data_IF_068124412013
#
_entry.id   IF_068124412013
#
_cell.length_a   1.000
_cell.length_b   1.000
_cell.length_c   1.000
_cell.angle_alpha   90.00
_cell.angle_beta   90.00
_cell.angle_gamma   90.00
#
_symmetry.space_group_name_H-M   'P 1'
#
loop_
_entity.id
_entity.type
_entity.pdbx_description
1 polymer ?
#
# COMPACT_ATOMS: atom_id res chain seq x y z
N UNK A 1 -19.11 -9.89 5.48
CA UNK A 1 -17.94 -10.78 5.63
C UNK A 1 -17.28 -10.31 6.99
N UNK A 2 -16.60 -10.93 7.64
CA UNK A 2 -15.89 -11.08 9.24
C UNK A 2 -15.19 -9.57 9.07
N UNK A 3 -14.55 -9.45 8.64
CA UNK A 3 -13.74 -8.39 7.59
C UNK A 3 -14.50 -6.83 7.80
N UNK A 4 -15.77 -6.83 7.56
CA UNK A 4 -16.93 -6.04 7.44
C UNK A 4 -17.35 -5.44 8.43
N UNK A 5 -17.57 -6.45 9.42
CA UNK A 5 -17.82 -6.47 10.93
C UNK A 5 -17.15 -5.59 11.50
N UNK A 6 -15.45 -6.22 11.62
CA UNK A 6 -14.73 -5.77 12.19
C UNK A 6 -14.28 -4.07 12.04
N UNK A 7 -14.45 -3.58 10.65
CA UNK A 7 -14.47 -1.96 10.83
C UNK A 7 -15.37 -1.27 10.68
N UNK A 8 -16.42 -1.91 10.83
CA UNK A 8 -17.78 -0.94 11.25
C UNK A 8 -17.80 -0.89 12.81
N UNK A 9 -16.93 -1.73 13.67
CA UNK A 9 -16.72 -1.36 15.44
C UNK A 9 -15.99 0.14 15.24
N UNK A 10 -15.11 -0.14 15.07
CA UNK A 10 -14.00 1.40 15.06
C UNK A 10 -14.27 2.59 14.68
N UNK A 11 -14.99 2.53 13.35
CA UNK A 11 -15.92 3.53 12.46
C UNK A 11 -16.97 3.76 13.40
N UNK A 12 -18.28 2.97 14.34
CA UNK A 12 -18.69 3.88 14.94
C UNK A 12 -18.19 4.28 16.12
N UNK A 13 -17.59 3.74 17.08
CA UNK A 13 -16.50 4.68 17.89
C UNK A 13 -15.99 5.45 17.95
N UNK A 14 -15.71 6.23 16.19
CA UNK A 14 -15.14 7.47 16.34
C UNK A 14 -16.28 8.15 16.36
N UNK A 15 -17.23 8.01 15.45
CA UNK A 15 -18.55 8.95 15.38
C UNK A 15 -18.97 9.13 16.71
N UNK A 16 -19.10 8.36 17.66
CA UNK A 16 -19.37 8.41 18.73
C UNK A 16 -18.13 9.26 20.08
N UNK A 17 -17.23 9.44 19.60
CA UNK A 17 -16.39 9.89 20.20
C UNK A 17 -16.65 11.78 19.71
N UNK A 18 -16.02 11.78 17.96
CA UNK A 18 -16.90 13.21 17.80
C UNK A 18 -18.51 14.02 18.28
N UNK A 19 -19.28 12.83 18.21
CA UNK A 19 -20.66 13.39 18.98
C UNK A 19 -20.42 13.85 20.59
N UNK A 20 -19.71 13.27 21.17
CA UNK A 20 -19.18 13.08 22.34
C UNK A 20 -18.30 14.06 22.72
N UNK A 21 -17.52 14.67 22.24
CA UNK A 21 -16.70 15.70 22.13
C UNK A 21 -17.48 17.33 21.67
N UNK A 22 -18.27 16.83 21.01
CA UNK A 22 -19.08 18.10 20.02
C UNK A 22 -17.85 18.39 19.04
N UNK A 23 -17.28 17.65 18.51
CA UNK A 23 -16.64 18.19 17.03
C UNK A 23 -17.47 18.18 16.31
N UNK A 24 -17.72 19.16 15.39
CA UNK A 24 -17.72 19.30 14.25
C UNK A 24 -17.29 18.49 13.07
N UNK A 25 -18.06 17.77 12.19
CA UNK A 25 -17.29 17.14 11.12
C UNK A 25 -18.20 17.42 9.56
N UNK A 26 -16.94 17.84 9.16
CA UNK A 26 -17.43 18.04 7.42
C UNK A 26 -16.90 17.13 6.61
N UNK A 27 -18.14 16.25 5.93
CA UNK A 27 -17.34 15.61 4.09
C UNK A 27 -17.50 16.15 3.19
N UNK A 28 -16.06 16.09 2.72
CA UNK A 28 -16.13 16.75 1.46
C UNK A 28 -14.27 16.84 1.26
N UNK A 29 -13.80 18.13 0.12
CA UNK A 29 -12.60 18.14 -0.49
C UNK A 29 -12.06 19.33 0.17
N UNK A 30 -11.43 19.48 1.16
CA UNK A 30 -10.57 20.34 2.03
C UNK A 30 -10.00 20.78 0.94
N UNK A 31 -9.75 22.58 0.86
CA UNK A 31 -8.60 23.30 0.22
C UNK A 31 -8.58 24.57 1.04
N UNK A 32 -7.46 25.13 0.96
CA UNK A 32 -6.72 26.33 1.10
C UNK A 32 -7.53 27.37 0.39
N UNK A 33 -8.13 28.34 0.99
CA UNK A 33 -8.37 29.88 0.11
C UNK A 33 -7.90 31.29 0.66
N UNK A 34 -7.51 30.57 2.29
CA UNK A 34 -6.68 31.76 2.49
C UNK A 34 -5.71 31.01 3.66
N UNK A 35 -4.53 31.67 4.30
CA UNK A 35 -3.69 31.37 5.30
C UNK A 35 -4.83 30.44 6.77
N UNK A 36 -5.49 30.49 6.81
CA UNK A 36 -6.43 29.99 8.09
C UNK A 36 -8.15 29.47 7.43
N UNK A 37 -8.10 29.60 6.07
CA UNK A 37 -9.25 29.45 5.55
C UNK A 37 -9.25 28.17 4.64
N UNK A 38 -10.36 27.03 5.14
CA UNK A 38 -10.30 26.00 4.51
C UNK A 38 -11.77 26.01 4.07
N UNK A 39 -11.97 25.88 2.67
CA UNK A 39 -13.15 25.19 2.12
C UNK A 39 -13.62 24.05 2.07
N UNK A 40 -14.11 23.66 2.16
CA UNK A 40 -14.67 22.22 2.28
C UNK A 40 -16.24 22.06 1.05
N UNK A 41 -15.65 21.23 -0.01
CA UNK A 41 -16.45 21.11 -0.98
C UNK A 41 -17.20 19.33 -0.79
N UNK A 42 -18.02 19.49 -0.60
CA UNK A 42 -18.80 18.28 -0.26
C UNK A 42 -20.59 18.57 -0.82
N UNK A 43 -21.80 17.60 -0.37
CA UNK A 43 -23.03 17.97 -0.61
C UNK A 43 -23.55 19.44 -0.37
N UNK A 44 -22.83 20.18 0.52
CA UNK A 44 -22.66 21.87 0.45
C UNK A 44 -21.45 22.37 1.03
N UNK A 45 -21.27 23.14 0.25
CA UNK A 45 -19.89 24.16 -0.04
C UNK A 45 -20.19 25.19 1.26
N UNK A 46 -18.87 24.77 2.49
CA UNK A 46 -18.78 25.27 3.42
C UNK A 46 -17.12 25.81 3.72
N UNK A 47 -17.07 27.51 4.71
CA UNK A 47 -15.82 27.69 4.71
C UNK A 47 -15.68 27.64 6.68
N UNK A 48 -14.43 27.26 6.52
CA UNK A 48 -13.93 27.62 7.75
C UNK A 48 -13.03 27.70 8.23
N UNK A 49 -12.93 28.86 9.24
CA UNK A 49 -11.74 29.35 9.63
C UNK A 49 -11.13 28.71 10.92
N UNK A 50 -9.63 28.66 10.93
CA UNK A 50 -9.35 28.17 11.92
C UNK A 50 -8.01 28.62 12.36
N UNK A 51 -7.74 28.78 13.77
CA UNK A 51 -6.48 29.52 14.15
C UNK A 51 -4.69 28.35 13.84
N UNK A 52 -5.52 27.43 14.09
CA UNK A 52 -4.32 25.92 13.75
C UNK A 52 -5.46 24.82 13.24
N UNK A 53 -4.81 25.08 12.24
CA UNK A 53 -4.98 23.68 11.37
C UNK A 53 -3.80 22.27 11.11
N UNK A 54 -4.28 20.94 11.49
CA UNK A 54 -3.53 20.34 11.13
C UNK A 54 -3.57 19.66 9.49
N UNK A 55 -2.73 19.46 8.85
CA UNK A 55 -3.01 18.58 7.34
C UNK A 55 -2.46 17.34 7.54
N UNK A 56 -3.66 16.24 7.93
CA UNK A 56 -3.53 15.00 7.96
C UNK A 56 -4.24 13.97 6.63
N UNK A 57 -4.07 14.46 5.86
CA UNK A 57 -4.96 13.93 4.39
C UNK A 57 -4.65 12.27 3.88
N UNK A 58 -3.97 11.64 4.65
CA UNK A 58 -3.33 10.56 4.47
C UNK A 58 -2.06 10.61 2.99
N UNK A 59 -2.04 9.37 2.50
CA UNK A 59 -1.52 8.97 1.41
C UNK A 59 -2.03 8.21 0.37
N UNK A 60 -1.19 7.87 -0.91
CA UNK A 60 -1.54 7.17 -1.91
C UNK A 60 -0.43 6.45 -2.53
N UNK A 61 -1.00 5.10 -2.96
CA UNK A 61 0.11 4.34 -3.29
C UNK A 61 0.86 5.11 -4.50
N UNK A 62 2.18 5.05 -4.72
CA UNK A 62 2.70 5.06 -6.07
C UNK A 62 2.73 4.63 -7.34
N UNK A 63 2.80 5.11 -8.31
CA UNK A 63 2.37 4.84 -9.63
C UNK A 63 4.07 4.71 -10.04
N UNK A 64 4.20 3.40 -10.68
CA UNK A 64 5.68 3.12 -11.90
C UNK A 64 5.19 3.66 -12.65
N UNK A 65 5.82 4.65 -13.33
CA UNK A 65 5.65 5.01 -14.90
C UNK A 65 5.25 3.99 -15.93
N UNK A 66 6.29 3.00 -15.75
CA UNK A 66 5.93 1.91 -16.47
C UNK A 66 5.16 0.28 -16.42
N UNK A 67 4.35 0.65 -15.45
CA UNK A 67 3.35 -0.36 -14.41
C UNK A 67 2.09 0.56 -14.35
N UNK A 68 1.30 -0.24 -15.78
CA UNK A 68 -0.25 0.18 -15.37
C UNK A 68 -1.07 -0.22 -14.40
N UNK A 69 -1.67 -0.03 -13.21
CA UNK A 69 -2.67 -0.41 -12.19
C UNK A 69 -3.87 -0.55 -13.30
N UNK A 70 -4.11 -1.96 -13.37
CA UNK A 70 -5.56 -1.96 -14.06
C UNK A 70 -6.82 -2.13 -12.93
N UNK A 71 -6.52 -2.21 -11.34
CA UNK A 71 -7.19 -2.06 -10.26
C UNK A 71 -7.95 -3.85 -10.51
N UNK A 72 -7.41 -4.51 -11.35
CA UNK A 72 -7.79 -6.25 -11.61
C UNK A 72 -7.07 -7.31 -11.26
N UNK A 73 -5.84 -7.62 -11.78
CA UNK A 73 -5.09 -8.43 -11.60
C UNK A 73 -3.74 -7.63 -11.11
N UNK A 74 -3.42 -6.45 -11.82
CA UNK A 74 -2.31 -5.51 -11.13
C UNK A 74 -2.90 -4.59 -10.53
N UNK A 75 -2.76 -5.11 -9.25
CA UNK A 75 -3.51 -4.09 -7.81
C UNK A 75 -2.61 -3.74 -6.92
N UNK A 76 -3.10 -2.63 -6.23
CA UNK A 76 -2.45 -1.90 -4.80
C UNK A 76 -2.61 -2.72 -3.70
N UNK A 77 -2.11 -2.29 -2.83
CA UNK A 77 -2.96 -2.50 -1.77
C UNK A 77 -4.03 -2.04 -1.46
N UNK A 78 -4.55 -1.39 -1.62
CA UNK A 78 -6.65 -0.93 -1.70
C UNK A 78 -7.09 -1.77 -2.31
N UNK A 79 -7.26 -2.10 -3.29
CA UNK A 79 -7.47 -3.53 -3.79
C UNK A 79 -7.20 -4.91 -3.28
N UNK A 80 -5.64 -4.86 -2.74
CA UNK A 80 -5.64 -6.07 -1.89
C UNK A 80 -6.03 -6.57 -0.92
N UNK A 81 -7.02 -5.28 -0.51
CA UNK A 81 -7.52 -5.17 0.96
C UNK A 81 -9.10 -5.73 0.79
N UNK A 82 -9.43 -5.75 -0.66
CA UNK A 82 -10.73 -5.99 -1.59
C UNK A 82 -11.19 -6.92 -2.03
N UNK A 83 -10.04 -7.87 -2.76
CA UNK A 83 -9.92 -9.09 -3.41
C UNK A 83 -11.45 -10.03 -2.71
N UNK A 84 -12.01 -9.91 -3.83
CA UNK A 84 -13.40 -11.79 -3.22
C UNK A 84 -12.80 -12.75 -3.38
N UNK A 85 -11.72 -12.84 -4.01
CA UNK A 85 -11.41 -14.30 -4.06
C UNK A 85 -9.57 -14.64 -3.46
N UNK A 86 -9.21 -15.27 -3.21
CA UNK A 86 -7.83 -15.62 -2.74
C UNK A 86 -7.34 -16.20 -3.82
N UNK A 87 -5.97 -15.56 -4.34
CA UNK A 87 -5.11 -16.00 -5.13
C UNK A 87 -3.74 -17.26 -4.96
N UNK A 88 -4.56 -18.10 -5.84
CA UNK A 88 -3.31 -19.18 -5.60
C UNK A 88 -1.62 -18.49 -5.88
N UNK A 89 -1.04 -17.95 -6.71
CA UNK A 89 -0.16 -17.43 -6.96
C UNK A 89 0.21 -15.51 -6.56
N UNK A 90 0.76 -14.78 -5.85
CA UNK A 90 0.27 -13.45 -5.94
C UNK A 90 2.15 -13.36 -5.86
N UNK A 91 2.11 -12.49 -6.52
CA UNK A 91 3.33 -11.84 -6.73
C UNK A 91 3.26 -10.05 -6.07
N UNK A 92 4.32 -10.41 -5.37
CA UNK A 92 4.53 -8.58 -4.71
C UNK A 92 5.53 -8.08 -5.26
N UNK A 93 5.41 -6.94 -5.95
CA UNK A 93 6.62 -5.97 -6.22
C UNK A 93 6.87 -4.67 -4.97
N UNK A 94 7.97 -5.08 -4.18
CA UNK A 94 8.26 -4.21 -3.29
C UNK A 94 8.64 -5.01 -1.92
N UNK A 95 9.57 -5.30 -1.53
CA UNK A 95 9.83 -5.66 -0.27
C UNK A 95 9.40 -5.30 1.33
N UNK A 96 8.76 -3.79 0.99
CA UNK A 96 9.08 -2.71 2.07
C UNK A 96 7.72 -3.82 3.12
N UNK A 97 7.17 -2.74 4.09
CA UNK A 97 6.06 -2.97 5.00
C UNK A 97 4.96 -3.38 4.43
N UNK A 98 4.07 -2.88 3.69
CA UNK A 98 3.27 -3.07 2.96
C UNK A 98 3.25 -3.97 2.67
N UNK A 99 3.77 -4.27 1.34
CA UNK A 99 3.73 -5.88 0.54
C UNK A 99 4.34 -6.56 1.98
N UNK A 100 5.11 -6.86 2.14
CA UNK A 100 5.24 -7.88 3.29
C UNK A 100 4.29 -8.20 4.36
N UNK A 101 3.34 -7.37 4.80
CA UNK A 101 2.07 -7.63 5.26
C UNK A 101 0.89 -8.05 4.78
N UNK A 102 0.51 -7.93 3.14
CA UNK A 102 -0.22 -8.36 2.84
C UNK A 102 -0.28 -9.93 2.40
N UNK A 103 1.44 -9.77 1.37
CA UNK A 103 2.15 -10.92 1.47
C UNK A 103 1.79 -11.84 2.59
N UNK A 104 2.34 -11.46 3.67
CA UNK A 104 2.07 -12.42 4.60
C UNK A 104 0.42 -12.79 5.01
N UNK A 105 -0.50 -12.32 5.03
CA UNK A 105 -1.74 -12.54 4.91
C UNK A 105 -2.28 -13.33 4.34
N UNK A 106 -1.47 -13.06 2.61
CA UNK A 106 -2.30 -13.95 1.40
C UNK A 106 -1.07 -15.58 1.65
N UNK A 107 -0.64 -15.56 2.34
CA UNK A 107 0.13 -16.59 2.62
C UNK A 107 -0.12 -17.63 3.60
N UNK A 108 -0.97 -16.69 4.83
CA UNK A 108 -1.35 -17.59 5.44
C UNK A 108 -3.27 -18.12 5.06
N UNK A 109 -3.19 -17.77 4.48
CA UNK A 109 -4.68 -17.73 3.18
C UNK A 109 -4.59 -18.64 2.41
N UNK A 110 -3.31 -19.39 2.30
CA UNK A 110 -2.67 -20.56 1.30
C UNK A 110 -2.53 -19.86 -0.48
N UNK A 111 -1.94 -18.59 -0.44
CA UNK A 111 -1.46 -18.11 -1.86
C UNK A 111 -0.02 -18.95 -1.26
N UNK A 112 0.53 -18.90 -3.24
CA UNK A 112 1.93 -19.14 -2.72
C UNK A 112 2.42 -17.75 -3.37
N UNK A 113 3.24 -17.22 -2.54
CA UNK A 113 3.97 -15.82 -2.31
C UNK A 113 5.43 -15.69 -3.24
N UNK A 114 5.73 -14.83 -3.71
CA UNK A 114 6.76 -14.33 -3.98
C UNK A 114 6.96 -13.22 -4.22
N UNK A 115 8.03 -12.19 -3.88
CA UNK A 115 8.23 -11.04 -3.46
C UNK A 115 9.58 -10.94 -4.36
N UNK A 116 9.00 -10.14 -5.18
CA UNK A 116 10.30 -9.08 -6.14
C UNK A 116 10.75 -7.86 -5.58
N UNK A 117 12.16 -7.50 -5.32
CA UNK A 117 12.24 -6.52 -4.33
C UNK A 117 13.69 -5.81 -5.44
N UNK A 118 13.62 -4.83 -5.49
CA UNK A 118 15.12 -4.04 -6.17
C UNK A 118 16.15 -3.88 -5.22
N UNK A 119 15.98 -3.49 -3.92
CA UNK A 119 16.50 -3.74 -2.65
C UNK A 119 17.86 -4.91 -2.31
N UNK A 120 18.63 -4.77 -2.35
CA UNK A 120 19.50 -6.46 -1.96
C UNK A 120 19.15 -6.89 -0.68
N UNK A 121 17.82 -6.24 0.28
CA UNK A 121 17.29 -6.73 1.52
C UNK A 121 15.66 -5.96 1.45
N UNK A 122 15.19 -6.96 2.03
CA UNK A 122 13.68 -6.37 2.68
C UNK A 122 13.63 -5.12 3.93
N UNK A 123 12.64 -4.43 3.68
CA UNK A 123 12.47 -3.10 4.82
C UNK A 123 13.76 -2.90 4.80
N UNK A 124 14.35 -2.03 3.50
CA UNK A 124 15.67 -0.83 3.61
C UNK A 124 15.54 -0.20 4.67
N UNK A 125 14.83 0.47 4.87
CA UNK A 125 14.87 1.47 6.08
C UNK A 125 15.23 1.48 7.55
N UNK A 126 15.00 -0.42 7.27
CA UNK A 126 15.40 -1.01 8.84
C UNK A 126 16.82 -1.60 9.02
N UNK A 127 17.33 -1.92 10.17
CA UNK A 127 18.42 -2.29 11.03
C UNK A 127 18.67 -3.61 10.15
N UNK A 128 19.91 -3.80 10.01
CA UNK A 128 20.10 -4.71 8.79
C UNK A 128 20.04 -6.20 9.28
N UNK A 129 20.23 -6.04 10.86
CA UNK A 129 20.17 -7.44 11.52
C UNK A 129 18.80 -7.77 11.77
N UNK A 130 17.39 -6.89 11.55
CA UNK A 130 15.55 -7.25 11.98
C UNK A 130 15.71 -7.38 10.64
N UNK A 131 15.98 -6.93 8.85
CA UNK A 131 15.64 -7.32 7.75
C UNK A 131 15.87 -8.50 7.74
N UNK A 132 17.35 -8.83 7.85
CA UNK A 132 18.07 -10.54 7.87
C UNK A 132 16.78 -12.02 8.66
N UNK A 133 16.21 -10.97 9.59
CA UNK A 133 15.79 -12.27 10.83
C UNK A 133 14.18 -12.26 10.30
N UNK A 134 13.75 -11.23 9.99
CA UNK A 134 12.26 -11.14 9.45
C UNK A 134 12.49 -11.83 8.05
N UNK A 135 13.01 -11.78 7.01
CA UNK A 135 13.15 -12.33 6.21
C UNK A 135 13.55 -13.93 6.46
N UNK A 136 14.76 -14.67 7.19
CA UNK A 136 14.19 -15.94 7.46
C UNK A 136 13.11 -16.49 8.22
N UNK A 137 12.59 -15.48 9.03
CA UNK A 137 11.07 -15.89 9.12
C UNK A 137 10.36 -16.35 8.31
N UNK A 138 10.01 -15.16 7.38
CA UNK A 138 9.13 -15.22 6.10
C UNK A 138 9.57 -16.14 5.15
N UNK A 139 10.44 -16.76 4.89
CA UNK A 139 11.06 -17.91 4.25
C UNK A 139 10.68 -18.59 4.87
N UNK A 140 11.00 -18.87 6.12
CA UNK A 140 10.16 -20.41 6.67
C UNK A 140 9.04 -20.46 6.75
N UNK A 141 8.47 -19.49 6.43
CA UNK A 141 6.35 -19.81 6.14
C UNK A 141 6.51 -20.09 4.71
N UNK A 142 7.18 -19.85 3.95
CA UNK A 142 7.05 -20.62 2.71
C UNK A 142 6.74 -18.99 1.47
N UNK A 143 7.25 -18.04 1.76
CA UNK A 143 7.69 -16.96 0.95
C UNK A 143 8.54 -17.27 0.62
N UNK A 144 8.28 -16.86 -1.16
CA UNK A 144 9.74 -16.68 -1.83
C UNK A 144 9.71 -15.31 -2.19
N UNK A 145 11.57 -14.95 -2.26
CA UNK A 145 12.13 -13.81 -1.97
C UNK A 145 13.27 -13.48 -3.21
N UNK A 146 12.82 -12.80 -4.26
CA UNK A 146 14.12 -12.20 -5.03
C UNK A 146 14.61 -11.03 -5.08
N UNK A 147 16.03 -10.84 -4.46
CA UNK A 147 16.33 -9.38 -4.03
C UNK A 147 16.97 -9.06 -5.10
N UNK A 148 17.78 -7.68 -4.99
CA UNK A 148 18.23 -7.33 -6.50
C UNK A 148 17.78 -7.12 -7.76
N UNK A 149 16.23 -7.84 -7.85
CA UNK A 149 15.88 -7.35 -8.65
C UNK A 149 14.62 -6.33 -9.75
N UNK A 150 15.13 -6.06 -11.13
CA UNK A 150 14.80 -4.57 -11.51
C UNK A 150 13.50 -4.70 -12.15
N UNK A 151 12.47 -4.73 -11.69
CA UNK A 151 11.45 -5.12 -12.65
C UNK A 151 11.21 -3.85 -13.64
N UNK A 152 10.55 -4.05 -14.93
CA UNK A 152 10.87 -3.61 -16.37
C UNK A 152 9.36 -3.67 -16.64
N UNK A 153 8.66 -3.95 -16.71
CA UNK A 153 7.38 -4.00 -16.92
C UNK A 153 6.07 -5.45 -16.18
N UNK A 154 5.25 -5.00 -16.76
CA UNK A 154 4.22 -6.11 -16.38
C UNK A 154 2.99 -5.84 -17.08
N UNK A 155 2.38 -7.24 -17.29
CA UNK A 155 1.45 -7.04 -18.56
C UNK A 155 0.46 -8.15 -17.90
N UNK A 156 -0.60 -8.03 -18.12
CA UNK A 156 -2.15 -8.95 -18.27
C UNK A 156 -2.20 -9.80 -19.44
N UNK A 157 -2.07 -11.23 -19.38
CA UNK A 157 -2.33 -12.31 -20.32
C UNK A 157 -3.44 -12.85 -19.67
N UNK A 158 -4.50 -13.07 -20.37
CA UNK A 158 -5.89 -13.55 -19.52
C UNK A 158 -5.93 -13.49 -18.62
N UNK A 159 -5.89 -14.74 -17.82
CA UNK A 159 -6.23 -14.20 -16.17
C UNK A 159 -4.74 -14.50 -15.07
N UNK A 160 -3.99 -14.22 -15.98
CA UNK A 160 -2.50 -14.18 -15.75
C UNK A 160 -1.46 -13.24 -15.24
N UNK A 161 -1.14 -12.86 -14.66
CA UNK A 161 -0.07 -11.61 -15.05
C UNK A 161 1.42 -12.44 -15.07
N UNK A 162 2.00 -11.43 -16.35
CA UNK A 162 3.63 -11.80 -16.39
C UNK A 162 4.68 -10.49 -16.30
N UNK A 163 4.94 -10.71 -14.97
CA UNK A 163 6.25 -9.84 -14.86
C UNK A 163 7.54 -9.92 -15.35
N UNK A 164 8.18 -8.97 -16.03
CA UNK A 164 9.05 -8.73 -16.35
C UNK A 164 10.38 -8.15 -16.05
N UNK A 165 11.70 -8.66 -15.32
CA UNK A 165 12.74 -7.84 -14.38
C UNK A 165 14.36 -8.23 -15.04
N UNK A 166 15.19 -7.35 -14.53
CA UNK A 166 16.57 -8.13 -14.71
C UNK A 166 16.77 -8.76 -13.26
N UNK A 167 17.96 -9.43 -13.49
CA UNK A 167 18.45 -10.07 -12.18
C UNK A 167 19.22 -9.52 -11.80
N UNK A 168 20.33 -9.51 -10.55
CA UNK A 168 21.74 -8.86 -10.08
C UNK A 168 22.83 -8.90 -10.72
N UNK A 169 22.41 -10.31 -12.38
CA UNK A 169 23.64 -9.43 -13.27
C UNK A 169 23.15 -9.30 -14.61
N UNK A 170 21.64 -8.77 -14.66
CA UNK A 170 21.46 -7.77 -15.71
C UNK A 170 20.58 -8.82 -16.66
N UNK A 171 20.41 -10.34 -15.79
CA UNK A 171 19.75 -11.18 -16.96
C UNK A 171 18.27 -11.15 -16.73
N UNK A 172 17.85 -11.27 -18.20
CA UNK A 172 16.37 -11.28 -17.96
C UNK A 172 15.44 -12.37 -17.15
N UNK A 173 14.52 -12.51 -16.25
CA UNK A 173 13.90 -13.06 -15.27
C UNK A 173 12.29 -12.84 -15.69
N UNK A 174 11.76 -13.77 -15.85
CA UNK A 174 10.35 -13.51 -16.13
C UNK A 174 9.59 -14.39 -14.78
N UNK A 175 8.24 -13.48 -13.91
CA UNK A 175 7.79 -14.41 -13.10
C UNK A 175 6.19 -14.63 -13.80
N UNK A 176 5.09 -15.40 -13.21
CA UNK A 176 3.62 -15.61 -13.27
C UNK A 176 3.21 -15.42 -11.98
N UNK A 177 2.40 -15.08 -12.16
CA UNK A 177 1.15 -15.41 -11.43
C UNK A 177 -0.31 -14.61 -11.64
N UNK A 178 -1.50 -14.81 -10.55
CA UNK A 178 -2.77 -14.86 -10.99
C UNK A 178 -3.18 -13.81 -10.59
N UNK A 179 -2.19 -12.65 -9.36
CA UNK A 179 -2.50 -11.07 -9.01
C UNK A 179 -0.83 -11.04 -9.25
N UNK A 180 -0.53 -9.48 -9.00
CA UNK A 180 0.51 -8.73 -8.86
C UNK A 180 0.22 -7.52 -8.14
N UNK A 181 0.67 -7.40 -6.72
CA UNK A 181 0.26 -6.67 -5.88
C UNK A 181 1.68 -5.15 -6.16
N UNK A 182 1.21 -4.29 -6.35
CA UNK A 182 2.50 -3.28 -6.49
C UNK A 182 2.47 -2.44 -5.33
N UNK A 183 3.60 -2.48 -4.40
CA UNK A 183 3.59 -1.73 -2.87
C UNK A 183 4.58 -1.58 -3.25
N UNK A 184 5.69 -0.65 -3.96
CA UNK A 184 7.01 -0.19 -4.21
C UNK A 184 6.86 1.37 -2.75
N UNK A 185 6.34 2.02 -2.48
CA UNK A 185 6.12 3.54 -1.74
C UNK A 185 4.94 4.12 -2.12
N UNK A 186 4.67 4.88 -0.89
CA UNK A 186 3.30 5.71 -0.75
C UNK A 186 4.04 7.24 -0.78
N UNK A 187 2.85 7.95 -2.06
CA UNK A 187 3.13 9.24 -2.24
C UNK A 187 2.36 9.60 -0.61
N UNK A 188 3.18 10.39 0.24
CA UNK A 188 2.64 11.37 1.53
C UNK A 188 2.01 13.03 0.82
N UNK A 189 1.00 13.01 0.89
CA UNK A 189 -0.03 14.17 0.13
C UNK A 189 0.43 15.48 1.05
N UNK A 190 1.30 15.31 2.35
CA UNK A 190 1.91 16.56 2.34
C UNK A 190 3.41 16.12 3.23
N UNK A 191 4.35 16.67 3.29
CA UNK A 191 5.72 16.22 3.77
C UNK A 191 5.19 15.92 5.47
N UNK A 192 5.76 14.78 6.09
CA UNK A 192 5.85 14.53 7.44
C UNK A 192 6.96 15.12 8.12
N UNK A 193 6.84 15.88 8.92
CA UNK A 193 8.39 16.22 10.07
C UNK A 193 9.59 15.08 10.06
N UNK A 194 8.99 13.87 9.72
CA UNK A 194 10.34 12.83 9.73
C UNK A 194 11.06 12.59 8.36
N UNK A 195 10.25 12.81 7.23
CA UNK A 195 10.86 13.05 6.14
C UNK A 195 12.01 14.61 5.95
N UNK A 196 12.11 15.46 7.46
CA UNK A 196 12.62 16.43 6.56
C UNK A 196 13.55 16.60 7.62
N UNK A 197 14.15 15.30 8.10
CA UNK A 197 15.64 15.28 9.37
C UNK A 197 16.71 14.35 7.80
N UNK A 198 17.45 15.34 7.71
CA UNK A 198 18.38 15.11 6.36
C UNK A 198 19.61 13.49 7.06
#
# INVERSE_FOLDING_TARGET
SRKNHALSTPVKGIDYLMKKNKIEVYFGLGSFIAGNTIKVAGDSETTINADKIIIASGSSAKNLPFIEIDKKRIITSTEALELSEIPKKLIVIGGGVIGLELGQVYNRLGSEVTVIEYDDKICSVFDNSISKELMKILKKQGIKFYLSHNVKDVKTNGNLVEIFAKDKNGDDVNFEGDYCLVSVCLLYTSPSPRDAIP
#
